data_IF_800283685773
#
_entry.id   IF_800283685773
#
_cell.length_a   1.000
_cell.length_b   1.000
_cell.length_c   1.000
_cell.angle_alpha   90.00
_cell.angle_beta   90.00
_cell.angle_gamma   90.00
#
_symmetry.space_group_name_H-M   'P 1'
#
loop_
_entity.id
_entity.type
_entity.pdbx_description
1 polymer ?
#
# COMPACT_ATOMS: atom_id res chain seq x y z
N UNK A 1 -38.44 -18.20 11.19
CA UNK A 1 -38.04 -16.54 11.06
C UNK A 1 -36.83 -15.89 11.84
N UNK A 2 -35.70 -16.92 11.58
CA UNK A 2 -34.64 -16.48 12.58
C UNK A 2 -33.22 -16.71 11.82
N UNK A 3 -33.10 -17.07 10.96
CA UNK A 3 -31.86 -17.01 10.28
C UNK A 3 -31.35 -15.67 9.11
N UNK A 4 -32.50 -14.60 9.32
CA UNK A 4 -32.46 -13.67 8.79
C UNK A 4 -31.30 -12.43 9.92
N UNK A 5 -31.78 -12.46 10.58
CA UNK A 5 -30.87 -11.98 12.11
C UNK A 5 -29.41 -12.22 11.90
N UNK A 6 -29.07 -13.65 11.15
CA UNK A 6 -27.91 -14.21 11.49
C UNK A 6 -26.65 -13.74 10.65
N UNK A 7 -27.28 -13.62 9.45
CA UNK A 7 -26.77 -12.35 8.34
C UNK A 7 -26.06 -11.29 8.73
N UNK A 8 -26.22 -11.15 9.83
CA UNK A 8 -25.84 -9.16 9.85
C UNK A 8 -24.44 -9.16 11.50
N UNK A 9 -24.51 -10.49 11.59
CA UNK A 9 -23.45 -10.72 12.78
C UNK A 9 -21.81 -11.24 12.87
N UNK A 10 -21.76 -11.10 11.45
CA UNK A 10 -20.38 -11.71 11.20
C UNK A 10 -19.42 -10.59 10.42
N UNK A 11 -19.95 -9.67 10.54
CA UNK A 11 -19.39 -8.61 9.75
C UNK A 11 -17.99 -7.95 10.42
N UNK A 12 -18.41 -7.48 11.96
CA UNK A 12 -17.69 -6.51 12.55
C UNK A 12 -16.21 -7.31 13.39
N UNK A 13 -15.94 -8.31 13.31
CA UNK A 13 -14.49 -9.23 13.69
C UNK A 13 -13.29 -9.22 12.71
N UNK A 14 -14.25 -9.84 11.47
CA UNK A 14 -12.95 -9.49 10.39
C UNK A 14 -12.67 -8.06 10.09
N UNK A 15 -13.40 -6.73 10.58
CA UNK A 15 -13.05 -5.24 10.30
C UNK A 15 -11.63 -5.08 10.59
N UNK A 16 -11.63 -5.66 12.26
CA UNK A 16 -10.34 -5.31 13.20
C UNK A 16 -9.11 -6.24 12.28
N UNK A 17 -9.67 -7.71 12.55
CA UNK A 17 -8.33 -8.41 11.87
C UNK A 17 -7.66 -8.07 10.40
N UNK A 18 -8.63 -7.80 9.36
CA UNK A 18 -8.34 -7.56 8.03
C UNK A 18 -7.82 -5.78 8.30
N UNK A 19 -7.95 -5.10 8.85
CA UNK A 19 -7.70 -3.60 9.15
C UNK A 19 -6.01 -4.10 9.42
N UNK A 20 -5.48 -5.09 10.99
CA UNK A 20 -4.33 -6.07 10.75
C UNK A 20 -3.30 -6.44 9.86
N UNK A 21 -4.22 -7.25 8.80
CA UNK A 21 -3.91 -8.00 7.98
C UNK A 21 -3.01 -7.46 6.86
N UNK A 22 -3.98 -5.86 6.27
CA UNK A 22 -3.34 -5.08 5.48
C UNK A 22 -2.31 -4.13 5.85
N UNK A 23 -2.62 -3.57 6.86
CA UNK A 23 -1.17 -3.36 7.43
C UNK A 23 -0.12 -3.60 7.71
N UNK A 24 -0.46 -5.46 8.15
CA UNK A 24 1.30 -6.42 8.01
C UNK A 24 1.28 -6.35 6.57
N UNK A 25 0.43 -6.55 5.69
CA UNK A 25 0.92 -6.52 3.92
C UNK A 25 1.43 -5.42 3.48
N UNK A 26 1.00 -4.24 3.68
CA UNK A 26 1.80 -2.98 3.68
C UNK A 26 3.56 -3.09 3.89
N UNK A 27 3.31 -2.99 5.38
CA UNK A 27 4.82 -3.21 5.87
C UNK A 27 5.32 -4.52 5.14
N UNK A 28 5.09 -5.88 4.83
CA UNK A 28 5.93 -6.81 4.56
C UNK A 28 6.17 -6.60 2.71
N UNK A 29 5.08 -6.08 1.80
CA UNK A 29 5.30 -5.45 0.65
C UNK A 29 6.34 -3.99 0.69
N UNK A 30 6.49 -3.53 1.58
CA UNK A 30 7.98 -1.90 1.64
C UNK A 30 9.30 -2.76 1.94
N UNK A 31 9.17 -3.72 2.73
CA UNK A 31 10.69 -4.46 3.19
C UNK A 31 10.80 -5.68 2.07
N UNK A 32 9.92 -6.01 0.78
CA UNK A 32 10.44 -6.47 0.15
C UNK A 32 11.06 -5.59 -0.92
N UNK A 33 10.59 -4.65 -0.91
CA UNK A 33 10.76 -3.63 -1.82
C UNK A 33 12.09 -3.07 -1.41
N UNK A 34 12.55 -3.20 -0.44
CA UNK A 34 13.71 -2.49 0.23
C UNK A 34 15.38 -3.36 -0.25
N UNK A 35 14.67 -4.58 -0.13
CA UNK A 35 14.93 -6.22 -0.07
C UNK A 35 15.52 -6.26 -2.06
N UNK A 36 14.56 -6.34 -3.20
CA UNK A 36 14.46 -6.29 -4.35
C UNK A 36 15.34 -5.01 -4.92
N UNK A 37 15.23 -3.75 -4.08
CA UNK A 37 16.13 -2.60 -4.48
C UNK A 37 17.11 -2.70 -4.38
N UNK A 38 18.26 -3.24 -2.94
CA UNK A 38 19.19 -3.60 -2.66
C UNK A 38 19.62 -4.99 -3.11
N UNK A 39 18.89 -6.27 -3.16
CA UNK A 39 19.37 -7.12 -3.91
C UNK A 39 19.72 -7.03 -5.52
N UNK A 40 18.77 -6.50 -6.25
CA UNK A 40 19.19 -6.19 -7.23
C UNK A 40 19.91 -5.37 -8.03
N UNK A 41 19.92 -4.15 -7.22
CA UNK A 41 21.34 -3.50 -7.45
C UNK A 41 23.12 -4.08 -6.92
N UNK A 42 22.74 -5.09 -5.83
CA UNK A 42 23.95 -5.80 -5.64
C UNK A 42 23.95 -6.89 -6.30
N UNK A 43 23.28 -7.77 -6.95
CA UNK A 43 23.24 -8.49 -8.11
C UNK A 43 23.48 -8.26 -9.58
N UNK A 44 23.21 -7.25 -9.82
CA UNK A 44 23.19 -6.48 -11.08
C UNK A 44 22.14 -7.08 -12.35
N UNK A 45 20.96 -7.29 -11.43
CA UNK A 45 20.13 -8.28 -12.33
C UNK A 45 18.73 -7.03 -12.80
N UNK A 46 18.72 -7.20 -13.81
CA UNK A 46 17.57 -6.40 -14.52
C UNK A 46 16.55 -7.25 -14.65
N UNK A 47 16.60 -8.04 -14.32
CA UNK A 47 15.04 -8.91 -14.11
C UNK A 47 14.95 -8.63 -12.23
N UNK A 48 15.49 -8.94 -11.92
CA UNK A 48 14.91 -7.84 -10.09
C UNK A 48 14.75 -6.61 -9.63
N UNK A 49 15.50 -5.75 -10.40
CA UNK A 49 15.38 -4.14 -10.93
C UNK A 49 13.78 -4.02 -11.66
N UNK A 50 13.97 -4.67 -12.86
CA UNK A 50 12.35 -4.75 -13.58
C UNK A 50 11.07 -4.65 -12.39
N UNK A 51 11.16 -5.52 -11.59
CA UNK A 51 10.13 -5.89 -10.56
C UNK A 51 10.14 -4.60 -9.71
N UNK A 52 11.09 -4.45 -9.37
CA UNK A 52 11.55 -2.97 -7.94
C UNK A 52 10.71 -1.86 -8.90
N UNK A 53 10.95 -1.37 -10.02
CA UNK A 53 10.83 -0.75 -10.82
C UNK A 53 8.95 -0.42 -11.12
N UNK A 54 8.61 -1.43 -11.01
CA UNK A 54 7.43 -1.06 -10.80
C UNK A 54 6.86 -0.50 -9.75
N UNK A 55 7.04 -0.76 -8.75
CA UNK A 55 6.65 -0.51 -7.45
C UNK A 55 7.49 0.56 -6.83
N UNK A 56 8.64 1.24 -7.81
CA UNK A 56 8.94 2.52 -7.37
C UNK A 56 7.99 3.26 -8.26
N UNK A 57 7.58 2.98 -9.15
CA UNK A 57 6.75 4.16 -10.06
C UNK A 57 5.75 4.05 -9.38
N UNK A 58 4.56 3.26 -8.95
CA UNK A 58 4.15 3.65 -7.91
C UNK A 58 3.72 4.05 -6.84
N UNK A 59 4.84 4.48 -6.10
CA UNK A 59 5.22 4.51 -4.97
C UNK A 59 5.88 6.75 -5.41
N UNK A 60 6.22 6.37 -6.47
CA UNK A 60 6.43 7.86 -7.09
C UNK A 60 5.60 8.89 -6.80
N UNK A 61 4.04 7.69 -7.85
CA UNK A 61 2.97 8.50 -8.14
C UNK A 61 1.98 8.58 -7.00
N UNK A 62 2.23 7.65 -5.87
CA UNK A 62 1.47 8.31 -4.59
C UNK A 62 2.02 9.79 -4.01
N UNK A 63 3.53 9.23 -4.43
CA UNK A 63 3.97 10.69 -3.35
C UNK A 63 3.87 11.87 -4.33
N UNK A 64 3.77 11.83 -5.14
CA UNK A 64 3.39 13.10 -6.58
C UNK A 64 1.82 13.34 -5.95
N UNK A 65 1.32 12.48 -5.76
CA UNK A 65 -0.61 12.48 -5.34
C UNK A 65 -0.71 12.91 -4.29
N UNK A 66 0.57 12.81 -3.09
CA UNK A 66 0.57 13.86 -2.06
C UNK A 66 0.76 15.05 -1.99
N UNK A 67 1.85 15.35 -2.72
CA UNK A 67 2.19 17.12 -2.98
C UNK A 67 0.96 17.63 -3.59
N UNK A 68 0.60 17.06 -4.75
CA UNK A 68 -0.42 17.80 -5.54
C UNK A 68 -1.49 18.28 -4.56
N UNK A 69 -2.28 17.22 -3.25
CA UNK A 69 -3.10 17.07 -2.68
C UNK A 69 -2.52 17.95 -1.39
N UNK A 70 -1.36 18.38 -0.92
CA UNK A 70 -0.92 19.40 -0.17
C UNK A 70 -0.33 20.70 -0.95
N UNK A 71 -0.25 21.17 -2.07
CA UNK A 71 -0.11 21.87 -3.06
C UNK A 71 -2.00 22.48 -3.32
N UNK A 72 -2.94 21.94 -3.46
CA UNK A 72 -3.99 22.33 -3.49
C UNK A 72 -4.77 22.23 -2.13
N UNK A 73 -4.65 21.79 -0.79
CA UNK A 73 -5.12 21.90 0.38
C UNK A 73 -4.20 23.56 1.02
N UNK A 74 -2.64 23.72 0.25
CA UNK A 74 -2.92 25.55 0.43
C UNK A 74 -3.41 26.23 0.04
N UNK A 75 -4.31 26.76 0.81
CA UNK A 75 -5.69 27.84 0.99
C UNK A 75 -5.26 28.68 -0.42
N UNK A 76 -5.88 28.95 -1.17
CA UNK A 76 -5.62 29.83 -2.58
C UNK A 76 -5.75 31.84 -1.70
N UNK A 77 -4.70 31.93 -1.35
CA UNK A 77 -4.06 33.34 -1.09
C UNK A 77 -4.44 34.60 -2.28
N UNK A 78 -5.46 35.28 -1.68
CA UNK A 78 -6.58 36.41 -2.46
C UNK A 78 -5.17 37.04 -2.76
#
# INVERSE_FOLDING_TARGET
MDDFFQLYHVKRSQEKGLKRSILLAILVSISIFFVELFGGFQSGSIALLADAGHIITDTIALSLSLIAVLLSSKKPNY
#
